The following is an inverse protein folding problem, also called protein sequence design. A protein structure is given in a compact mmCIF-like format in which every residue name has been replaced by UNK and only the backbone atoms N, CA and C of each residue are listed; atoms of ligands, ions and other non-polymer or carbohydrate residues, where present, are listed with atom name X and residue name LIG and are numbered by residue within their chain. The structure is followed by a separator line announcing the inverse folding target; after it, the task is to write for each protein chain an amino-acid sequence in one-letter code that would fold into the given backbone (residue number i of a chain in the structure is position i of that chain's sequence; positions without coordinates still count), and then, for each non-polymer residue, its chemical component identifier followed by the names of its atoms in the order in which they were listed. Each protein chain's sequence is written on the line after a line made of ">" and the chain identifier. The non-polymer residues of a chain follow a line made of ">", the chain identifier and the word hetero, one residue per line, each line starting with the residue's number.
data_IF_261276257988
#
_entry.id   IF_261276257988
#
_cell.length_a   1.000
_cell.length_b   1.000
_cell.length_c   1.000
_cell.angle_alpha   90.00
_cell.angle_beta   90.00
_cell.angle_gamma   90.00
#
_symmetry.space_group_name_H-M   'P 1'
#
loop_
_entity.id
_entity.type
_entity.pdbx_description
1 polymer ?
#
# COMPACT_ATOMS: atom_id res chain seq x y z
N UNK A 1 -33.43 -4.70 10.85
CA UNK A 1 -32.34 -4.33 10.81
C UNK A 1 -31.53 -3.68 12.12
N UNK A 2 -30.74 -4.70 12.24
CA UNK A 2 -30.04 -4.08 13.82
C UNK A 2 -28.70 -3.24 13.15
N UNK A 3 -28.64 -1.95 13.66
CA UNK A 3 -27.58 -1.02 13.76
C UNK A 3 -25.95 -1.84 14.26
N UNK A 4 -25.01 -1.93 13.63
CA UNK A 4 -24.36 -2.51 14.00
C UNK A 4 -23.36 -1.66 15.34
N UNK A 5 -23.39 -2.41 16.46
CA UNK A 5 -22.49 -1.90 17.93
C UNK A 5 -21.91 -0.79 17.69
N UNK A 6 -21.79 0.72 17.55
CA UNK A 6 -21.16 1.76 17.59
C UNK A 6 -19.68 0.83 18.78
N UNK A 7 -18.89 1.22 18.20
CA UNK A 7 -17.49 1.25 19.05
C UNK A 7 -17.66 2.99 19.34
N UNK A 8 -17.79 2.88 20.80
CA UNK A 8 -17.20 4.45 21.29
C UNK A 8 -15.92 4.37 21.75
N UNK A 9 -15.15 4.72 20.25
CA UNK A 9 -13.95 4.68 20.59
C UNK A 9 -13.33 6.75 20.37
N UNK A 10 -12.89 6.65 21.45
CA UNK A 10 -12.27 8.60 21.04
C UNK A 10 -12.36 8.88 19.67
N UNK A 11 -11.80 9.94 19.14
CA UNK A 11 -11.35 10.56 18.13
C UNK A 11 -9.81 9.90 17.62
N UNK A 12 -9.82 9.33 16.49
CA UNK A 12 -9.20 8.42 15.93
C UNK A 12 -8.60 9.81 14.94
N UNK A 13 -7.62 10.11 14.79
CA UNK A 13 -6.37 11.00 13.92
C UNK A 13 -5.76 10.07 13.03
N UNK A 14 -5.79 10.29 12.09
CA UNK A 14 -5.67 9.71 10.54
C UNK A 14 -4.89 10.92 9.88
N UNK A 15 -3.49 10.75 9.34
CA UNK A 15 -2.68 11.28 8.04
C UNK A 15 -2.69 10.73 7.14
N UNK A 16 -3.07 11.14 6.16
CA UNK A 16 -3.06 10.74 4.48
C UNK A 16 -1.95 11.38 3.96
N UNK A 17 -1.19 10.35 3.92
CA UNK A 17 -0.35 10.52 2.75
C UNK A 17 -0.02 10.41 1.29
N UNK A 18 -0.23 11.10 0.29
CA UNK A 18 -0.94 10.70 -0.80
C UNK A 18 0.09 11.78 -2.14
N UNK A 19 0.81 11.34 -2.90
CA UNK A 19 1.29 12.05 -4.06
C UNK A 19 2.62 11.10 -4.01
N UNK A 20 3.66 11.81 -4.93
CA UNK A 20 4.32 11.56 -5.93
C UNK A 20 4.57 11.59 -7.14
N UNK A 21 4.89 10.19 -8.23
CA UNK A 21 4.83 10.26 -9.51
C UNK A 21 4.10 9.38 -10.09
N UNK A 22 4.09 9.23 -11.28
CA UNK A 22 3.33 8.45 -12.36
C UNK A 22 2.32 7.82 -11.83
N UNK A 23 0.70 8.38 -10.74
CA UNK A 23 -0.01 7.67 -10.90
C UNK A 23 -1.00 8.75 -10.60
N UNK A 24 -2.38 8.04 -10.71
CA UNK A 24 -3.35 9.11 -10.01
C UNK A 24 -3.76 9.54 -8.63
N UNK A 25 -3.11 9.97 -8.11
CA UNK A 25 -2.67 10.19 -6.65
C UNK A 25 -4.54 10.73 -6.35
N UNK A 26 -4.85 11.15 -7.00
CA UNK A 26 -6.25 11.94 -6.94
C UNK A 26 -7.44 11.25 -6.90
N UNK A 27 -7.24 10.27 -7.78
CA UNK A 27 -8.42 8.95 -7.85
C UNK A 27 -8.12 8.16 -6.67
N UNK A 28 -6.60 7.55 -6.21
CA UNK A 28 -6.50 6.56 -5.17
C UNK A 28 -6.80 7.58 -3.66
N UNK A 29 -6.59 8.84 -4.00
CA UNK A 29 -7.00 9.61 -2.89
C UNK A 29 -8.58 9.85 -2.12
N UNK A 30 -9.25 10.27 -3.40
CA UNK A 30 -10.62 9.85 -3.20
C UNK A 30 -11.15 8.39 -2.54
N UNK A 31 -10.66 7.19 -3.59
CA UNK A 31 -11.25 5.83 -2.52
C UNK A 31 -10.72 5.93 -1.51
N UNK A 32 -9.45 6.27 -0.74
CA UNK A 32 -9.15 6.11 0.41
C UNK A 32 -10.11 7.45 1.44
N UNK A 33 -10.26 8.17 0.91
CA UNK A 33 -11.26 9.44 1.74
C UNK A 33 -12.67 8.70 2.09
N UNK A 34 -13.51 8.13 0.68
CA UNK A 34 -14.60 7.86 1.07
C UNK A 34 -14.60 6.71 2.03
N UNK A 35 -13.37 5.71 1.96
CA UNK A 35 -13.53 4.84 2.91
C UNK A 35 -13.43 5.14 4.70
N UNK A 36 -12.51 6.01 4.66
CA UNK A 36 -12.20 6.77 6.00
C UNK A 36 -13.63 7.69 6.39
N UNK A 37 -14.43 7.96 5.74
CA UNK A 37 -15.54 8.50 5.50
C UNK A 37 -16.51 7.71 6.32
N UNK A 38 -16.38 6.83 5.91
CA UNK A 38 -17.26 5.74 6.83
C UNK A 38 -17.71 5.34 8.19
N UNK A 39 -16.20 5.98 8.70
CA UNK A 39 -15.89 6.03 10.15
C UNK A 39 -16.37 7.60 11.22
N UNK A 40 -17.28 7.80 11.61
CA UNK A 40 -17.43 9.14 12.41
C UNK A 40 -16.51 9.29 13.81
N UNK A 41 -15.94 8.49 13.83
CA UNK A 41 -14.31 8.87 14.82
C UNK A 41 -13.42 9.42 14.12
N UNK A 42 -12.99 9.41 12.56
CA UNK A 42 -12.08 9.63 12.23
C UNK A 42 -11.90 11.23 11.82
N UNK A 43 -10.93 11.74 12.21
CA UNK A 43 -10.29 13.28 11.65
C UNK A 43 -9.21 12.94 10.89
N UNK A 44 -9.52 12.58 9.45
CA UNK A 44 -8.19 13.06 8.70
C UNK A 44 -7.52 13.97 8.23
N UNK A 45 -6.14 14.70 7.94
CA UNK A 45 -5.18 15.30 7.93
C UNK A 45 -4.62 14.45 6.30
N UNK A 46 -4.56 15.45 5.38
CA UNK A 46 -3.84 15.13 3.75
C UNK A 46 -2.48 15.84 3.81
N UNK A 47 -1.34 14.29 3.27
CA UNK A 47 -0.39 15.67 3.10
C UNK A 47 -0.11 14.56 1.68
N UNK A 48 0.93 15.32 0.72
CA UNK A 48 1.76 14.72 -0.41
C UNK A 48 2.97 14.05 0.27
N UNK A 49 3.25 14.47 0.81
CA UNK A 49 4.53 13.75 1.20
C UNK A 49 4.61 13.69 3.00
N UNK A 50 6.14 13.18 3.54
CA UNK A 50 6.26 12.97 4.92
C UNK A 50 6.91 14.31 5.56
N UNK A 51 7.27 15.26 5.28
CA UNK A 51 7.35 16.39 5.30
C UNK A 51 6.86 17.12 6.65
N UNK A 52 5.86 17.31 6.89
CA UNK A 52 4.86 17.63 8.00
C UNK A 52 5.07 16.16 8.96
N UNK A 53 6.13 16.22 9.93
CA UNK A 53 6.94 15.57 10.80
C UNK A 53 5.54 15.71 12.15
N UNK A 54 5.45 16.56 12.25
CA UNK A 54 4.62 17.24 13.52
C UNK A 54 3.35 16.54 14.04
N UNK A 55 2.43 16.21 12.35
CA UNK A 55 1.09 15.87 12.25
C UNK A 55 1.35 14.46 11.53
N UNK A 56 2.31 13.39 11.25
CA UNK A 56 2.35 12.48 11.61
C UNK A 56 2.87 11.77 12.77
N UNK A 57 3.96 12.67 13.82
CA UNK A 57 3.58 12.06 15.08
C UNK A 57 2.59 11.95 15.64
N UNK A 58 1.90 13.23 15.49
CA UNK A 58 0.42 13.31 16.15
C UNK A 58 -0.48 12.30 15.90
N UNK A 59 -0.24 11.62 14.41
CA UNK A 59 -1.24 10.60 14.00
C UNK A 59 -1.82 9.15 14.78
N UNK A 60 -2.67 8.63 15.42
CA UNK A 60 -3.18 7.71 16.11
C UNK A 60 -2.62 6.44 14.34
N UNK A 61 -2.81 6.76 13.38
CA UNK A 61 -2.19 5.89 11.96
C UNK A 61 -1.96 6.79 10.70
N UNK A 62 -1.11 6.42 9.78
CA UNK A 62 -0.81 7.29 9.05
C UNK A 62 -0.47 6.15 7.69
N UNK A 63 -1.87 6.42 6.95
CA UNK A 63 -2.20 5.81 5.55
C UNK A 63 -1.45 6.44 4.40
N UNK A 64 -0.32 5.65 3.71
CA UNK A 64 0.47 6.32 2.30
C UNK A 64 0.07 5.72 1.46
N UNK A 65 -0.09 6.12 0.12
CA UNK A 65 -0.41 5.89 -1.07
C UNK A 65 0.66 6.73 -1.95
N UNK A 66 2.12 6.55 -1.94
CA UNK A 66 2.91 7.26 -2.48
C UNK A 66 3.75 6.63 -3.32
N UNK A 67 4.20 7.37 -4.74
CA UNK A 67 5.06 6.61 -5.44
C UNK A 67 6.72 7.54 -5.45
N UNK A 68 7.62 7.05 -5.45
CA UNK A 68 9.01 7.54 -5.51
C UNK A 68 8.66 9.20 -4.55
N UNK A 69 8.27 8.80 -3.62
CA UNK A 69 8.52 10.05 -2.15
C UNK A 69 9.68 9.51 -1.54
N UNK A 70 10.54 9.92 -1.13
CA UNK A 70 11.56 9.96 -0.29
C UNK A 70 11.76 10.72 1.30
N UNK A 71 11.13 9.78 2.07
CA UNK A 71 11.16 10.48 3.29
C UNK A 71 12.86 10.60 3.75
N UNK A 72 13.08 11.54 3.85
CA UNK A 72 14.52 11.67 4.89
C UNK A 72 14.34 10.97 5.79
N UNK A 73 15.61 11.25 6.66
CA UNK A 73 15.85 10.06 7.79
C UNK A 73 15.43 10.94 8.75
N UNK A 74 14.96 11.94 9.40
CA UNK A 74 14.19 12.28 10.39
C UNK A 74 12.91 11.94 10.29
N UNK A 75 12.02 12.02 9.34
CA UNK A 75 10.72 11.40 9.00
C UNK A 75 10.77 10.18 8.67
N UNK A 76 11.69 9.54 8.62
CA UNK A 76 11.24 8.02 8.84
C UNK A 76 11.56 7.72 9.99
N UNK A 77 12.00 8.05 10.62
CA UNK A 77 13.01 8.06 11.86
C UNK A 77 11.60 8.63 13.18
N UNK A 78 11.17 9.73 12.67
CA UNK A 78 9.58 10.24 13.81
C UNK A 78 8.56 9.18 13.59
N UNK A 79 8.45 8.98 11.96
CA UNK A 79 7.18 8.08 11.98
C UNK A 79 7.69 6.31 12.37
N UNK A 80 8.76 5.54 12.67
CA UNK A 80 9.01 4.38 13.11
C UNK A 80 8.83 4.84 14.47
N UNK A 81 9.22 6.03 15.24
CA UNK A 81 9.35 6.01 16.70
C UNK A 81 7.23 6.32 17.05
N UNK A 82 6.74 6.68 16.32
CA UNK A 82 5.68 7.23 16.29
C UNK A 82 4.47 5.87 16.29
N UNK A 83 4.80 4.55 15.12
CA UNK A 83 4.58 3.57 15.22
C UNK A 83 4.97 2.19 16.57
N UNK A 84 6.31 2.61 17.10
CA UNK A 84 6.51 1.95 18.37
C UNK A 84 5.93 2.28 19.09
N UNK A 85 5.49 3.53 19.06
CA UNK A 85 4.73 3.94 20.63
C UNK A 85 3.22 3.47 20.19
N UNK A 86 2.89 2.74 19.60
CA UNK A 86 1.37 2.16 19.65
C UNK A 86 0.75 2.98 18.40
N UNK A 87 1.42 3.55 17.47
CA UNK A 87 0.76 3.99 15.97
C UNK A 87 0.90 2.33 15.18
N UNK A 88 0.01 3.15 13.64
CA UNK A 88 -0.65 2.49 12.80
C UNK A 88 0.22 3.09 11.73
N UNK A 89 0.88 2.24 10.25
CA UNK A 89 1.41 2.88 9.12
C UNK A 89 0.91 1.55 8.05
N UNK A 90 -0.58 2.22 7.26
CA UNK A 90 -1.12 1.33 5.96
C UNK A 90 -0.02 1.90 5.01
N UNK A 91 0.97 1.06 4.60
CA UNK A 91 1.86 1.37 3.26
C UNK A 91 0.87 0.85 2.02
N UNK A 92 0.91 1.59 1.66
CA UNK A 92 -0.49 0.99 -0.44
C UNK A 92 0.97 1.40 -1.53
N UNK A 93 0.50 0.20 -2.44
CA UNK A 93 0.98 0.24 -3.53
C UNK A 93 2.80 0.24 -3.28
N UNK A 94 2.70 1.75 -4.16
CA UNK A 94 4.88 1.84 -4.58
C UNK A 94 5.38 2.98 -3.34
N UNK A 95 4.44 2.94 -2.31
CA UNK A 95 4.88 3.44 -1.08
C UNK A 95 6.36 3.09 -0.87
N UNK A 96 6.69 1.91 -0.79
CA UNK A 96 8.58 1.36 -1.06
C UNK A 96 8.86 1.99 -1.68
N UNK A 97 8.37 2.53 -2.71
CA UNK A 97 9.73 3.25 -4.02
C UNK A 97 10.21 4.20 -3.85
N UNK A 98 11.91 4.01 -4.26
CA UNK A 98 12.59 5.26 -4.65
C UNK A 98 13.31 4.68 -6.24
N UNK A 99 12.68 5.45 -7.41
CA UNK A 99 13.00 5.10 -8.63
C UNK A 99 13.79 6.32 -9.57
N UNK A 100 14.88 5.71 -9.54
CA UNK A 100 15.71 6.94 -10.62
C UNK A 100 15.12 6.99 -11.93
N UNK A 101 14.82 7.64 -12.60
CA UNK A 101 14.20 7.22 -14.23
C UNK A 101 15.37 7.86 -15.27
N UNK A 102 15.38 7.32 -15.81
CA UNK A 102 16.58 6.95 -16.79
C UNK A 102 17.14 8.39 -17.26
N UNK A 103 17.96 8.66 -17.94
CA UNK A 103 18.62 10.05 -18.40
C UNK A 103 18.48 9.97 -19.65
N UNK A 104 17.65 11.22 -20.17
CA UNK A 104 17.46 11.25 -22.28
C UNK A 104 18.50 11.20 -22.51
N UNK A 105 18.38 10.70 -23.62
CA UNK A 105 19.86 9.78 -24.30
C UNK A 105 20.73 8.79 -23.71
N UNK A 106 20.72 8.40 -22.85
CA UNK A 106 21.04 6.84 -22.15
C UNK A 106 20.07 5.68 -22.35
N UNK A 107 20.69 4.41 -22.18
CA UNK A 107 19.66 3.14 -22.11
C UNK A 107 18.79 3.55 -21.10
N UNK A 108 17.24 3.30 -21.71
CA UNK A 108 15.95 3.45 -21.02
C UNK A 108 15.76 1.93 -19.44
N UNK A 109 16.85 2.28 -18.98
CA UNK A 109 16.82 1.31 -17.56
C UNK A 109 16.56 2.22 -16.43
N UNK A 110 15.32 1.62 -15.74
CA UNK A 110 15.15 2.35 -14.16
C UNK A 110 15.78 1.90 -13.16
N UNK A 111 16.09 2.84 -12.21
CA UNK A 111 17.51 1.88 -11.53
C UNK A 111 16.10 2.79 -9.65
N UNK A 112 16.43 1.66 -8.86
CA UNK A 112 16.10 1.59 -7.34
C UNK A 112 16.90 1.48 -6.38
N UNK A 113 17.53 2.74 -6.70
CA UNK A 113 18.75 2.79 -5.35
C UNK A 113 18.00 2.61 -3.66
N UNK A 114 18.60 2.70 -2.63
CA UNK A 114 18.61 2.36 -1.61
C UNK A 114 18.72 3.69 -1.30
N UNK A 115 17.69 4.41 -1.31
CA UNK A 115 17.66 5.86 -0.89
C UNK A 115 16.99 6.67 0.53
N UNK A 116 16.51 5.52 0.53
CA UNK A 116 15.23 5.54 2.17
C UNK A 116 15.45 4.99 2.93
N UNK A 117 16.65 4.17 3.63
CA UNK A 117 17.00 2.51 4.22
C UNK A 117 16.17 2.91 5.20
N UNK A 118 16.27 3.78 6.42
CA UNK A 118 15.35 3.89 7.42
C UNK A 118 13.60 3.68 7.39
N UNK A 119 13.46 4.03 5.69
CA UNK A 119 11.60 4.04 5.75
C UNK A 119 11.82 2.28 5.06
N UNK A 120 12.46 1.88 4.16
CA UNK A 120 12.78 0.67 3.66
C UNK A 120 12.75 -0.48 5.23
N UNK A 121 13.56 0.11 6.38
CA UNK A 121 13.89 -0.92 7.21
C UNK A 121 12.24 -0.24 8.52
N UNK A 122 11.67 0.67 8.23
CA UNK A 122 10.36 0.15 8.96
C UNK A 122 9.18 -0.47 8.22
N UNK A 123 9.03 -0.29 6.67
CA UNK A 123 8.00 -0.99 5.95
C UNK A 123 8.13 -2.37 5.86
N UNK A 124 10.23 -2.68 6.37
CA UNK A 124 10.46 -4.23 6.06
C UNK A 124 10.25 -4.22 4.66
N UNK A 125 10.36 -4.17 3.79
CA UNK A 125 10.49 -3.84 2.08
C UNK A 125 11.01 -3.07 1.57
N UNK A 126 11.75 -2.80 0.49
CA UNK A 126 11.89 -2.03 -0.14
C UNK A 126 12.17 -2.56 -1.92
N UNK A 127 11.32 -1.82 -2.33
CA UNK A 127 10.91 -1.94 -4.12
C UNK A 127 12.38 -2.26 -4.64
N UNK A 128 12.26 -3.17 -5.65
CA UNK A 128 13.26 -3.24 -7.07
C UNK A 128 12.98 -3.31 -8.31
N UNK A 129 11.66 -3.53 -8.65
CA UNK A 129 11.10 -3.75 -10.08
C UNK A 129 10.23 -4.25 -9.80
N UNK A 130 9.76 -4.52 -11.43
CA UNK A 130 8.12 -4.88 -11.54
C UNK A 130 8.29 -5.35 -13.19
N UNK A 131 7.60 -6.13 -13.51
CA UNK A 131 7.11 -6.75 -14.81
C UNK A 131 6.16 -5.54 -15.30
N UNK A 132 5.85 -5.59 -16.67
CA UNK A 132 4.26 -5.21 -17.07
C UNK A 132 2.84 -5.33 -16.22
N UNK A 133 2.20 -4.44 -16.26
CA UNK A 133 0.84 -4.64 -15.90
C UNK A 133 0.35 -5.52 -16.25
N UNK A 134 -0.27 -7.32 -15.61
CA UNK A 134 -0.50 -8.23 -16.32
C UNK A 134 -1.29 -8.83 -15.35
N UNK A 135 -2.40 -10.15 -16.12
CA UNK A 135 -3.18 -10.76 -15.02
C UNK A 135 -2.35 -11.41 -13.87
N UNK A 136 -2.83 -11.96 -12.89
CA UNK A 136 -2.00 -12.72 -11.89
C UNK A 136 -2.83 -12.93 -11.15
N UNK A 137 -2.47 -14.15 -10.39
CA UNK A 137 -3.56 -14.75 -9.80
C UNK A 137 -2.88 -14.53 -7.72
N UNK A 138 -4.13 -13.90 -7.41
CA UNK A 138 -3.26 -13.48 -6.01
C UNK A 138 -3.94 -14.89 -5.01
N UNK A 139 -2.83 -15.34 -3.93
CA UNK A 139 -3.63 -16.42 -3.34
C UNK A 139 -3.59 -16.06 -1.95
N UNK A 140 -4.33 -16.58 -0.78
CA UNK A 140 -4.30 -16.23 0.39
C UNK A 140 -3.44 -17.19 0.86
N UNK A 141 -2.20 -16.76 1.68
CA UNK A 141 -1.36 -17.60 2.51
C UNK A 141 -1.56 -17.87 3.83
N UNK A 142 -2.39 -16.95 4.74
CA UNK A 142 -3.09 -16.88 5.54
C UNK A 142 -5.06 -16.31 5.44
N UNK A 143 -5.47 -17.51 5.13
CA UNK A 143 -6.76 -17.43 4.90
C UNK A 143 -7.48 -17.24 6.01
N UNK A 144 -7.27 -17.35 6.96
CA UNK A 144 -7.86 -17.48 8.21
C UNK A 144 -7.31 -15.82 8.78
N UNK A 145 -6.34 -14.61 8.17
CA UNK A 145 -6.73 -13.42 8.73
C UNK A 145 -7.19 -12.83 8.99
N UNK A 146 -8.07 -11.98 9.53
CA UNK A 146 -8.71 -10.81 9.53
C UNK A 146 -8.93 -10.27 8.56
N UNK A 147 -7.44 -9.32 8.04
CA UNK A 147 -7.67 -8.30 6.44
C UNK A 147 -8.16 -9.05 5.39
N UNK A 148 -8.43 -10.75 5.24
CA UNK A 148 -8.67 -11.28 4.32
C UNK A 148 -9.54 -12.98 4.48
N UNK A 149 -9.92 -12.91 5.59
CA UNK A 149 -11.17 -14.07 6.12
C UNK A 149 -12.17 -13.90 5.05
N UNK A 150 -12.39 -15.03 4.93
CA UNK A 150 -13.99 -15.22 3.55
C UNK A 150 -13.69 -15.14 2.39
N UNK A 151 -12.61 -13.92 2.28
CA UNK A 151 -12.19 -13.94 0.70
C UNK A 151 -11.72 -14.67 -0.13
N UNK A 152 -11.84 -15.13 -1.07
CA UNK A 152 -11.20 -16.34 -2.01
C UNK A 152 -9.91 -16.09 -3.14
N UNK A 153 -9.51 -16.96 -3.28
CA UNK A 153 -8.13 -17.01 -3.91
C UNK A 153 -8.89 -15.99 -5.59
N UNK A 154 -8.44 -15.14 -5.75
CA UNK A 154 -9.07 -13.91 -7.26
C UNK A 154 -7.98 -14.06 -8.39
N UNK A 155 -8.41 -13.50 -9.00
CA UNK A 155 -7.40 -13.16 -10.23
C UNK A 155 -7.64 -11.74 -10.58
N UNK A 156 -6.64 -10.32 -10.87
CA UNK A 156 -6.71 -9.18 -10.87
C UNK A 156 -5.36 -8.65 -11.79
N UNK A 157 -5.78 -7.50 -12.12
CA UNK A 157 -4.59 -7.07 -13.03
C UNK A 157 -4.13 -6.19 -12.45
N UNK A 158 -2.86 -6.11 -12.44
CA UNK A 158 -1.96 -5.13 -11.18
C UNK A 158 -0.51 -5.19 -11.81
N UNK A 159 0.52 -4.30 -11.21
CA UNK A 159 1.85 -4.48 -11.29
C UNK A 159 2.53 -5.67 -9.88
N UNK A 160 2.76 -6.33 -10.03
CA UNK A 160 3.95 -7.46 -8.93
C UNK A 160 5.16 -6.91 -8.69
N UNK A 161 5.08 -6.40 -7.25
CA UNK A 161 6.52 -6.18 -7.10
C UNK A 161 7.49 -7.23 -6.56
N UNK A 162 8.13 -6.63 -7.42
CA UNK A 162 9.95 -7.74 -6.64
C UNK A 162 10.64 -6.73 -5.93
N UNK A 163 10.77 -7.30 -4.55
CA UNK A 163 11.32 -6.51 -3.51
C UNK A 163 11.95 -7.15 -2.81
N UNK A 164 13.22 -6.36 -2.01
CA UNK A 164 13.80 -6.84 -0.91
C UNK A 164 13.17 -7.07 0.26
N UNK A 165 13.12 -8.35 1.15
CA UNK A 165 12.32 -8.31 1.89
C UNK A 165 12.98 -8.42 3.59
N UNK A 166 12.41 -8.10 4.75
CA UNK A 166 12.63 -8.38 6.14
C UNK A 166 12.27 -9.47 6.65
N UNK A 167 12.59 -10.38 7.11
CA UNK A 167 13.12 -11.91 7.78
C UNK A 167 11.80 -12.02 8.36
N UNK A 168 11.19 -11.18 9.18
CA UNK A 168 10.38 -10.80 10.25
C UNK A 168 8.70 -10.60 10.03
N UNK A 169 8.87 -10.54 8.09
CA UNK A 169 7.33 -10.43 8.09
C UNK A 169 6.51 -11.11 8.17
N UNK A 170 5.08 -10.98 8.15
CA UNK A 170 4.16 -11.65 8.09
C UNK A 170 2.73 -12.52 6.57
N UNK A 171 3.65 -12.71 6.04
CA UNK A 171 2.93 -12.47 4.76
C UNK A 171 1.20 -13.32 4.63
N UNK A 172 0.45 -12.22 4.07
CA UNK A 172 -1.05 -12.83 4.41
C UNK A 172 -1.12 -13.17 3.06
N UNK A 173 -1.15 -12.44 1.68
CA UNK A 173 -1.22 -12.77 0.55
C UNK A 173 -0.15 -12.84 -0.62
N UNK A 174 0.12 -13.84 -1.46
CA UNK A 174 1.37 -13.59 -2.73
C UNK A 174 0.25 -13.80 -4.16
N UNK A 175 1.52 -13.65 -4.47
CA UNK A 175 1.15 -14.11 -6.00
C UNK A 175 2.56 -14.70 -7.16
N UNK A 176 1.97 -15.69 -7.60
CA UNK A 176 3.14 -16.17 -8.37
C UNK A 176 3.90 -15.45 -9.39
N UNK A 177 5.27 -15.64 -9.39
CA UNK A 177 6.11 -14.77 -10.47
C UNK A 177 7.32 -14.65 -10.86
N UNK A 178 8.28 -15.32 -11.84
CA UNK A 178 9.18 -16.23 -12.11
C UNK A 178 9.90 -15.76 -13.56
N UNK A 179 8.75 -14.51 -13.73
CA UNK A 179 9.61 -13.55 -14.98
C UNK A 179 10.73 -12.58 -14.96
N UNK A 180 11.69 -12.00 -15.99
CA UNK A 180 12.21 -10.94 -15.90
C UNK A 180 11.15 -9.33 -15.54
N UNK A 181 12.08 -8.55 -15.22
CA UNK A 181 11.43 -7.24 -14.92
C UNK A 181 11.98 -6.70 -15.98
N UNK A 182 11.46 -5.91 -17.38
CA UNK A 182 12.01 -5.70 -18.52
C UNK A 182 11.83 -3.87 -18.36
N UNK A 183 13.17 -3.28 -18.80
CA UNK A 183 12.97 -1.68 -18.30
C UNK A 183 13.73 -1.39 -16.71
N UNK A 184 13.58 -2.44 -15.58
CA UNK A 184 14.66 -2.20 -14.78
C UNK A 184 15.75 -2.46 -14.36
N UNK A 185 16.76 -2.17 -14.29
CA UNK A 185 18.39 -2.74 -13.71
C UNK A 185 18.49 -4.01 -12.62
N UNK A 186 17.50 -3.91 -11.91
CA UNK A 186 17.01 -5.30 -11.36
C UNK A 186 15.81 -6.10 -12.19
N UNK A 187 16.78 -7.37 -12.26
CA UNK A 187 15.17 -8.35 -13.23
C UNK A 187 14.63 -9.13 -12.54
N UNK A 188 15.72 -9.68 -11.54
CA UNK A 188 14.38 -10.92 -10.53
C UNK A 188 15.33 -10.51 -8.85
N UNK A 189 15.01 -11.57 -8.32
CA UNK A 189 15.23 -11.54 -7.10
C UNK A 189 15.60 -13.47 -7.18
N UNK A 190 16.98 -14.51 -7.15
CA UNK A 190 17.36 -15.18 -7.15
C UNK A 190 16.78 -15.91 -6.53
N UNK A 191 15.55 -17.36 -6.65
CA UNK A 191 15.17 -18.36 -6.14
C UNK A 191 13.73 -17.69 -5.42
N UNK A 192 13.56 -16.83 -5.56
CA UNK A 192 11.86 -16.03 -5.40
C UNK A 192 11.30 -16.66 -6.70
N UNK A 193 10.45 -17.19 -6.41
CA UNK A 193 9.03 -17.04 -7.17
C UNK A 193 8.03 -16.68 -6.78
N UNK A 194 7.83 -16.49 -5.40
CA UNK A 194 6.70 -15.73 -4.89
C UNK A 194 7.16 -14.36 -3.99
N UNK A 195 5.93 -14.09 -4.35
CA UNK A 195 6.09 -12.51 -4.24
C UNK A 195 4.94 -11.61 -3.05
N UNK A 196 5.27 -11.53 -2.11
CA UNK A 196 4.28 -10.80 -0.97
C UNK A 196 3.48 -9.53 -1.72
N UNK A 197 2.04 -9.69 -1.87
CA UNK A 197 1.09 -8.74 -1.89
C UNK A 197 0.55 -7.98 -0.69
N UNK A 198 0.26 -8.72 0.18
CA UNK A 198 -0.41 -8.46 1.54
C UNK A 198 0.24 -8.82 2.67
N UNK A 199 1.01 -8.02 3.20
CA UNK A 199 2.12 -8.82 4.70
C UNK A 199 1.75 -7.52 5.39
N UNK A 200 2.11 -7.97 6.77
CA UNK A 200 2.00 -6.97 8.00
C UNK A 200 3.54 -7.30 8.85
N UNK A 201 4.36 -6.33 10.09
CA UNK A 201 5.19 -6.68 10.47
C UNK A 201 4.81 -5.81 11.69
N UNK A 202 5.64 -6.52 13.38
CA UNK A 202 5.16 -5.17 14.17
C UNK A 202 6.25 -4.68 14.25
N UNK A 203 6.10 -3.37 15.11
CA UNK A 203 6.88 -2.46 15.19
C UNK A 203 6.90 -1.72 16.33
N UNK A 204 7.69 -2.49 17.44
CA UNK A 204 7.48 -2.20 19.02
C UNK A 204 6.16 -1.84 19.46
N UNK A 205 5.60 -0.97 20.22
CA UNK A 205 3.82 -1.43 20.35
C UNK A 205 2.19 -1.64 19.67
N UNK A 206 3.16 -0.83 18.10
CA UNK A 206 2.59 -1.06 16.91
C UNK A 206 2.82 -1.64 15.81
N UNK A 207 2.21 -1.54 14.86
CA UNK A 207 2.46 -2.87 13.34
C UNK A 207 2.41 -1.79 11.98
N UNK A 208 2.89 -2.14 11.09
CA UNK A 208 2.82 -2.31 9.57
C UNK A 208 2.34 -2.74 8.83
N UNK A 209 1.26 -2.51 8.18
CA UNK A 209 0.87 -3.24 7.17
C UNK A 209 1.07 -2.51 5.66
N UNK A 210 1.34 -3.63 4.95
CA UNK A 210 1.95 -3.17 2.98
C UNK A 210 0.99 -3.94 2.58
N UNK A 211 0.17 -3.12 1.28
CA UNK A 211 -0.62 -3.61 0.69
C UNK A 211 -0.29 -3.05 -0.81
N UNK A 212 0.44 -4.27 -1.82
CA UNK A 212 1.35 -3.80 -2.55
C UNK A 212 0.80 -3.52 -4.44
N UNK A 213 -0.52 -4.17 -3.83
CA UNK A 213 -1.86 -3.88 -5.51
C UNK A 213 -2.10 -2.32 -5.42
N UNK A 214 -2.56 -1.62 -6.43
CA UNK A 214 -3.35 -0.77 -6.35
C UNK A 214 -2.97 0.14 -7.21
N UNK A 215 -2.17 -0.32 -8.32
CA UNK A 215 -1.85 0.91 -9.64
C UNK A 215 -3.02 1.09 -9.90
N UNK A 216 -3.34 2.71 -10.10
CA UNK A 216 -3.80 3.51 -11.02
C UNK A 216 -2.72 4.58 -11.51
N UNK A 217 -3.68 5.20 -12.92
CA UNK A 217 -2.75 6.44 -13.37
C UNK A 217 -3.93 7.19 -14.52
N UNK A 218 -4.11 8.21 -14.48
CA UNK A 218 -4.74 8.61 -15.55
C UNK A 218 -4.00 9.66 -16.84
N UNK A 219 -4.36 9.92 -17.55
CA UNK A 219 -3.86 10.17 -19.27
C UNK A 219 -2.57 10.72 -19.02
N UNK A 220 -2.10 11.37 -18.34
CA UNK A 220 -1.34 12.56 -18.60
C UNK A 220 0.02 12.67 -17.59
N UNK A 221 -0.27 11.39 -16.51
CA UNK A 221 0.71 11.38 -15.35
C UNK A 221 1.97 11.14 -15.96
N UNK A 222 2.24 11.10 -16.96
CA UNK A 222 3.78 10.26 -17.42
C UNK A 222 3.87 11.43 -18.39
N UNK A 223 3.63 12.55 -18.45
CA UNK A 223 4.24 13.30 -19.34
C UNK A 223 5.88 13.79 -19.28
N UNK A 224 6.16 13.87 -18.01
CA UNK A 224 7.71 13.86 -17.73
C UNK A 224 8.49 12.74 -18.58
N UNK A 225 7.96 11.83 -18.90
CA UNK A 225 8.80 10.82 -19.13
C UNK A 225 8.46 10.71 -21.03
N UNK A 226 8.08 11.48 -21.57
CA UNK A 226 8.05 12.30 -23.25
C UNK A 226 6.36 11.44 -23.75
N UNK A 227 5.49 11.35 -22.77
CA UNK A 227 4.29 10.51 -22.94
C UNK A 227 3.23 11.93 -22.38
N UNK A 228 3.00 12.36 -23.45
CA UNK A 228 1.71 13.70 -22.88
C UNK A 228 0.61 13.26 -22.51
N UNK A 229 -0.01 11.95 -23.34
CA UNK A 229 -1.07 11.49 -23.22
C UNK A 229 -1.70 10.22 -23.98
N UNK A 230 -1.35 9.32 -22.55
CA UNK A 230 -1.76 7.64 -22.80
C UNK A 230 -2.92 7.85 -23.75
N UNK A 231 -4.20 8.24 -24.03
CA UNK A 231 -5.04 8.06 -24.39
C UNK A 231 -6.21 7.27 -23.41
N UNK A 232 -5.92 6.91 -21.98
CA UNK A 232 -6.63 5.83 -21.76
C UNK A 232 -6.14 6.26 -19.80
N UNK A 233 -7.50 6.21 -18.76
CA UNK A 233 -7.08 5.69 -18.08
C UNK A 233 -7.04 4.26 -17.72
N UNK A 234 -5.85 3.71 -16.30
CA UNK A 234 -5.70 2.29 -15.99
C UNK A 234 -5.91 2.87 -14.57
N UNK A 235 -6.91 1.60 -14.08
CA UNK A 235 -6.80 1.52 -12.51
C UNK A 235 -7.09 0.22 -11.84
N UNK A 236 -6.62 -0.99 -12.76
CA UNK A 236 -5.78 -1.57 -12.42
C UNK A 236 -6.62 -2.81 -11.18
N UNK A 237 -6.21 -3.25 -10.14
CA UNK A 237 -6.95 -3.98 -8.99
C UNK A 237 -8.47 -3.36 -8.42
N UNK A 238 -8.16 -1.67 -9.00
CA UNK A 238 -9.35 -1.24 -8.30
C UNK A 238 -10.84 -1.88 -8.72
N UNK A 239 -10.64 -2.27 -10.25
CA UNK A 239 -12.26 -2.69 -10.24
C UNK A 239 -12.23 -4.06 -9.91
N UNK A 240 -11.16 -4.36 -9.64
CA UNK A 240 -11.51 -6.42 -8.52
C UNK A 240 -12.60 -5.35 -6.99
N UNK A 241 -13.34 -6.46 -7.01
CA UNK A 241 -14.34 -6.49 -5.88
C UNK A 241 -13.62 -7.43 -4.38
N UNK A 242 -12.53 -7.92 -4.87
CA UNK A 242 -11.46 -8.84 -3.87
C UNK A 242 -10.81 -7.50 -3.19
N UNK A 243 -9.87 -6.90 -4.30
CA UNK A 243 -9.21 -5.84 -4.11
C UNK A 243 -9.57 -4.75 -2.93
N UNK A 244 -11.31 -4.27 -3.68
CA UNK A 244 -11.48 -3.46 -2.37
C UNK A 244 -11.76 -3.79 -1.53
N UNK A 245 -12.22 -4.81 -1.24
CA UNK A 245 -13.16 -5.44 0.07
C UNK A 245 -11.52 -5.85 1.09
N UNK A 246 -10.19 -6.53 0.45
CA UNK A 246 -9.12 -6.24 1.45
C UNK A 246 -8.58 -4.79 2.06
N UNK A 247 -8.79 -3.95 0.56
CA UNK A 247 -8.57 -2.19 1.02
C UNK A 247 -9.34 -1.67 1.58
N UNK A 248 -10.44 -2.10 1.75
CA UNK A 248 -11.16 -1.25 2.62
C UNK A 248 -10.96 -2.30 4.37
N UNK A 249 -11.13 -3.56 4.34
CA UNK A 249 -10.35 -3.87 5.90
C UNK A 249 -8.59 -3.45 6.34
N UNK A 250 -8.01 -3.43 5.39
CA UNK A 250 -6.62 -2.55 5.46
C UNK A 250 -7.09 -0.77 6.29
N UNK A 251 -8.13 -0.13 5.49
CA UNK A 251 -8.35 0.89 6.10
C UNK A 251 -8.82 0.49 7.48
N UNK A 252 -9.61 -0.24 7.60
CA UNK A 252 -10.50 -0.19 8.84
C UNK A 252 -9.80 -0.36 10.19
N UNK A 253 -8.30 -1.78 9.77
CA UNK A 253 -7.42 -1.77 10.60
C UNK A 253 -6.49 -0.51 11.12
N UNK A 254 -6.02 0.27 9.86
CA UNK A 254 -5.48 1.77 10.50
C UNK A 254 -6.26 2.26 11.13
N UNK A 255 -7.74 2.57 10.92
CA UNK A 255 -8.47 3.18 12.34
C UNK A 255 -8.50 2.33 13.24
N UNK A 256 -8.82 0.82 13.53
CA UNK A 256 -9.67 0.34 14.60
C UNK A 256 -8.02 -0.60 15.08
N UNK A 257 -6.85 -0.97 14.36
CA UNK A 257 -5.93 -1.98 15.11
C UNK A 257 -7.22 -3.55 15.11
N UNK A 258 -6.17 -3.76 15.91
CA UNK A 258 -6.63 -5.52 16.08
C UNK A 258 -7.86 -5.49 16.58
N UNK A 259 -8.89 -4.77 16.66
CA UNK A 259 -10.04 -4.92 16.98
C UNK A 259 -10.99 -4.95 15.43
N UNK A 260 -10.47 -4.74 14.72
CA UNK A 260 -10.76 -4.42 12.99
C UNK A 260 -11.41 -5.97 13.12
N UNK A 261 -11.09 -7.67 13.79
CA UNK A 261 -11.76 -9.03 13.77
C UNK A 261 -13.37 -8.77 14.26
N UNK A 262 -13.66 -7.42 15.51
CA UNK A 262 -14.99 -7.11 15.30
C UNK A 262 -16.21 -6.37 14.28
N UNK A 263 -15.23 -6.16 13.65
CA UNK A 263 -15.92 -4.99 12.32
C UNK A 263 -16.44 -6.57 11.14
N UNK A 264 -15.63 -7.75 11.57
CA UNK A 264 -15.77 -8.34 10.30
C UNK A 264 -16.73 -9.89 10.73
N UNK A 265 -17.21 -9.94 11.82
CA UNK A 265 -17.78 -11.45 12.66
C UNK A 265 -17.82 -12.06 11.76
N UNK A 266 -17.41 -13.45 10.88
CA UNK A 266 -17.79 -14.44 9.89
C UNK A 266 -17.58 -14.24 8.47
N UNK A 267 -17.97 -15.18 7.89
CA UNK A 267 -17.74 -14.87 6.62
C UNK A 267 -18.76 -13.88 5.86
N UNK A 268 -18.72 -12.47 5.93
CA UNK A 268 -19.38 -10.86 5.47
C UNK A 268 -19.32 -10.72 4.00
N UNK A 269 -17.87 -11.12 3.35
CA UNK A 269 -17.33 -11.04 1.74
C UNK A 269 -18.44 -11.27 1.22
N UNK A 270 -19.77 -12.05 0.61
CA UNK A 270 -20.77 -11.87 0.04
C UNK A 270 -21.44 -11.08 0.58
N UNK A 271 -21.58 -10.20 1.86
CA UNK A 271 -22.36 -9.08 1.66
C UNK A 271 -21.78 -8.03 1.27
N UNK A 272 -20.26 -8.20 1.36
CA UNK A 272 -19.70 -6.99 0.89
C UNK A 272 -19.68 -6.63 -0.79
N UNK A 273 -19.87 -7.51 -1.20
CA UNK A 273 -20.05 -7.20 -2.85
C UNK A 273 -21.66 -7.04 -3.32
N UNK A 274 -22.59 -6.67 -2.51
CA UNK A 274 -24.19 -5.65 -2.62
C UNK A 274 -24.15 -4.58 -1.93
#
# INVERSE_FOLDING_TARGET
>A
MGTPARCTAGRVNVALVCGGRWHDFDYARLQILQLLGRHDSVRCSIHQDFSDVAALAAADAVIAYTCDVRPGREEALALRDRVRAGGRLLALHATNSAIDAPVPGAERVYRTPDAMPEFSALLGNRFLAHPRITPMRIEMVKPEHPLVSGIPAFVTTDEIYVSELADDLEVIMDAPYDGPCPGFATQQVPGRTRHPVLFSRPEGSGSVVSFTLGHCRGRFDVADQGMDDLGVTDTAAWESPEFRAVLRRCVDWAVHGDDVERCYPGDEYSKELQ
#
